data_IF_013582467705
#
_entry.id   IF_013582467705
#
_cell.length_a   1.000
_cell.length_b   1.000
_cell.length_c   1.000
_cell.angle_alpha   90.00
_cell.angle_beta   90.00
_cell.angle_gamma   90.00
#
_symmetry.space_group_name_H-M   'P 1'
#
loop_
_entity.id
_entity.type
_entity.pdbx_description
1 polymer ?
#
# COMPACT_ATOMS: atom_id res chain seq x y z
N UNK A 1 20.27 -1.12 13.66
CA UNK A 1 20.35 -2.12 13.58
C UNK A 1 19.25 -2.55 13.56
N UNK A 2 18.59 -3.83 12.44
CA UNK A 2 17.76 -4.83 12.80
C UNK A 2 18.19 -5.98 13.48
N UNK A 3 16.88 -6.47 14.34
CA UNK A 3 17.73 -7.80 14.91
C UNK A 3 16.46 -8.41 15.65
N UNK A 4 16.96 -9.93 15.69
CA UNK A 4 15.44 -10.91 15.57
C UNK A 4 15.07 -10.61 16.97
N UNK A 5 13.72 -11.50 17.52
CA UNK A 5 13.32 -11.69 18.69
C UNK A 5 14.38 -12.37 19.41
N UNK A 6 13.90 -11.85 20.70
CA UNK A 6 14.86 -12.36 21.93
C UNK A 6 16.49 -12.02 21.63
N UNK A 7 16.69 -10.76 20.82
CA UNK A 7 18.42 -11.09 20.91
C UNK A 7 19.25 -10.06 21.44
N UNK A 8 19.88 -10.27 22.22
CA UNK A 8 20.80 -10.25 23.56
C UNK A 8 22.14 -9.71 23.39
N UNK A 9 22.66 -9.49 22.17
CA UNK A 9 24.23 -9.66 21.74
C UNK A 9 24.09 -8.04 22.15
N UNK A 10 25.69 -7.53 21.99
CA UNK A 10 26.22 -6.09 22.07
C UNK A 10 25.83 -4.88 20.96
N UNK A 11 25.05 -3.95 21.19
CA UNK A 11 24.76 -2.78 19.60
C UNK A 11 26.17 -2.27 19.89
N UNK A 12 26.31 -1.73 18.71
CA UNK A 12 27.23 -0.95 17.98
C UNK A 12 27.12 0.72 18.43
N UNK A 13 28.31 1.12 19.27
CA UNK A 13 27.51 2.64 19.89
C UNK A 13 27.31 3.22 18.82
N UNK A 14 26.13 4.22 19.44
CA UNK A 14 25.27 5.04 18.38
C UNK A 14 24.43 4.01 17.55
N UNK A 15 24.33 2.87 17.75
CA UNK A 15 22.93 2.31 16.66
C UNK A 15 21.73 2.50 17.15
N UNK A 16 20.80 2.89 16.31
CA UNK A 16 19.46 2.78 16.85
C UNK A 16 18.98 1.45 16.74
N UNK A 17 18.57 0.05 18.01
CA UNK A 17 18.46 -1.21 17.46
C UNK A 17 16.69 -0.83 17.20
N UNK A 18 16.25 -1.99 16.31
CA UNK A 18 14.89 -2.56 15.53
C UNK A 18 14.59 -3.84 16.01
N UNK A 19 13.82 -4.85 17.18
CA UNK A 19 13.83 -5.85 17.38
C UNK A 19 12.69 -6.00 16.20
N UNK A 20 12.94 -6.55 15.32
CA UNK A 20 11.98 -7.17 14.43
C UNK A 20 10.87 -8.67 15.29
N UNK A 21 9.45 -8.47 15.26
CA UNK A 21 8.69 -9.60 15.90
C UNK A 21 8.95 -10.92 15.24
N UNK A 22 9.71 -11.15 13.99
CA UNK A 22 9.86 -12.23 13.11
C UNK A 22 11.01 -12.53 12.66
N UNK A 23 11.73 -13.46 12.34
CA UNK A 23 13.04 -13.75 11.60
C UNK A 23 13.00 -13.28 10.31
N UNK A 24 12.14 -13.06 9.71
CA UNK A 24 12.30 -12.66 8.67
C UNK A 24 12.05 -11.28 8.75
N UNK A 25 12.39 -10.14 7.77
CA UNK A 25 12.13 -8.77 7.89
C UNK A 25 11.90 -8.47 5.96
N UNK A 26 11.28 -7.30 5.64
CA UNK A 26 10.88 -7.06 4.61
C UNK A 26 11.18 -5.41 4.58
N UNK A 27 12.19 -5.21 4.12
CA UNK A 27 12.40 -3.73 4.01
C UNK A 27 12.09 -2.82 2.26
N UNK A 28 11.67 -1.78 2.56
CA UNK A 28 11.37 -0.75 1.28
C UNK A 28 11.66 0.28 1.89
N UNK A 29 12.66 1.07 0.90
CA UNK A 29 13.58 2.37 0.71
C UNK A 29 12.74 2.84 -0.23
N UNK A 30 12.02 4.10 0.09
CA UNK A 30 11.51 5.39 -0.78
C UNK A 30 12.39 6.27 -0.94
N UNK A 31 12.79 6.81 -2.22
CA UNK A 31 13.51 8.28 -2.07
C UNK A 31 12.92 9.17 -2.98
N UNK A 32 12.55 10.38 -2.07
CA UNK A 32 11.69 11.39 -2.67
C UNK A 32 12.65 11.90 -4.45
N UNK A 33 11.86 12.17 -5.47
CA UNK A 33 12.23 13.17 -6.99
C UNK A 33 11.08 13.75 -6.66
N UNK A 34 11.92 15.17 -6.19
CA UNK A 34 10.80 16.12 -6.81
C UNK A 34 10.48 17.04 -7.93
N UNK A 35 12.15 16.43 -8.91
CA UNK A 35 11.51 16.70 -10.71
C UNK A 35 12.60 15.87 -11.36
N UNK A 36 12.83 16.12 -12.70
CA UNK A 36 13.11 15.01 -13.79
C UNK A 36 14.77 15.33 -13.34
N UNK A 37 15.30 16.92 -13.11
CA UNK A 37 16.35 17.37 -12.56
C UNK A 37 16.86 16.63 -11.83
N UNK A 38 15.91 16.70 -10.49
CA UNK A 38 16.53 15.83 -9.08
C UNK A 38 16.81 14.48 -9.33
N UNK A 39 16.19 13.76 -10.13
CA UNK A 39 16.35 12.17 -10.74
C UNK A 39 17.33 11.86 -10.25
N UNK A 40 18.52 12.57 -10.57
CA UNK A 40 20.23 12.28 -10.72
C UNK A 40 20.78 12.71 -9.16
N UNK A 41 20.21 13.02 -8.27
CA UNK A 41 20.57 13.27 -7.30
C UNK A 41 19.83 12.23 -6.13
N UNK A 42 18.59 12.09 -6.44
CA UNK A 42 17.75 10.97 -5.59
C UNK A 42 18.20 9.45 -6.20
N UNK A 43 18.98 9.16 -7.06
CA UNK A 43 20.05 8.07 -7.51
C UNK A 43 20.77 7.36 -6.87
N UNK A 44 21.57 9.04 -6.96
CA UNK A 44 23.56 9.06 -6.01
C UNK A 44 22.60 8.35 -4.26
N UNK A 45 21.90 9.54 -3.83
CA UNK A 45 21.60 8.97 -2.60
C UNK A 45 20.99 8.00 -2.10
N UNK A 46 20.34 6.75 -3.00
CA UNK A 46 20.03 5.64 -2.95
C UNK A 46 21.20 4.62 -2.89
N UNK A 47 22.13 5.41 -3.98
CA UNK A 47 23.27 4.21 -4.21
C UNK A 47 24.07 4.30 -2.84
N UNK A 48 24.26 5.22 -2.37
CA UNK A 48 25.03 5.33 -0.70
C UNK A 48 23.88 4.16 0.28
N UNK A 49 23.07 3.53 0.25
CA UNK A 49 22.47 2.59 1.00
C UNK A 49 22.95 1.31 0.93
N UNK A 50 23.13 1.27 2.16
CA UNK A 50 24.17 -0.53 2.09
C UNK A 50 23.51 -1.11 3.16
N UNK A 51 23.66 -2.49 3.08
CA UNK A 51 22.74 -3.60 4.49
C UNK A 51 24.01 -4.32 4.66
N UNK A 52 24.73 -4.47 5.71
CA UNK A 52 25.64 -5.11 6.08
C UNK A 52 25.19 -6.02 7.42
N UNK A 53 25.85 -7.37 7.26
CA UNK A 53 24.82 -8.39 8.17
C UNK A 53 26.07 -7.96 9.40
N UNK A 54 25.74 -7.84 10.68
CA UNK A 54 27.09 -7.32 12.02
C UNK A 54 27.44 -8.14 12.62
N UNK A 55 26.81 -9.83 12.55
CA UNK A 55 26.68 -10.65 13.61
C UNK A 55 27.08 -12.12 12.99
N UNK A 56 27.63 -13.25 13.86
CA UNK A 56 28.14 -14.39 13.03
C UNK A 56 26.11 -15.28 13.33
N UNK A 57 25.96 -16.30 12.71
CA UNK A 57 24.55 -17.27 12.86
C UNK A 57 24.48 -17.25 14.06
N UNK A 58 23.06 -16.96 14.23
CA UNK A 58 22.76 -17.15 15.91
C UNK A 58 22.16 -18.50 15.71
N UNK A 59 22.65 -18.90 17.28
CA UNK A 59 22.24 -20.38 17.44
C UNK A 59 20.73 -20.51 17.52
N UNK A 60 20.29 -21.16 17.76
CA UNK A 60 18.66 -21.92 17.62
C UNK A 60 17.88 -21.20 16.61
N UNK A 61 18.64 -20.47 15.30
CA UNK A 61 17.74 -19.95 14.62
C UNK A 61 16.61 -20.91 14.01
N UNK A 62 15.62 -20.23 13.48
CA UNK A 62 14.73 -21.39 12.77
C UNK A 62 15.30 -21.75 11.61
N UNK A 63 14.11 -22.55 10.89
CA UNK A 63 14.24 -23.06 9.87
C UNK A 63 14.41 -22.07 8.68
N UNK A 64 15.08 -21.44 8.04
CA UNK A 64 14.79 -20.41 6.89
C UNK A 64 13.87 -20.85 5.66
N UNK A 65 13.17 -20.21 5.38
CA UNK A 65 12.32 -20.59 4.44
C UNK A 65 13.06 -20.35 3.20
N UNK A 66 12.37 -21.26 1.98
CA UNK A 66 13.51 -21.60 0.95
C UNK A 66 13.35 -19.99 -0.25
N UNK A 67 14.90 -20.01 -0.38
CA UNK A 67 14.65 -18.94 -1.10
C UNK A 67 14.13 -18.19 -2.00
N UNK A 68 13.23 -17.27 -2.27
CA UNK A 68 12.89 -16.89 -3.86
C UNK A 68 13.63 -16.76 -5.03
N UNK A 69 13.62 -16.72 -6.15
CA UNK A 69 14.00 -16.46 -7.26
C UNK A 69 13.60 -15.03 -7.15
N UNK A 70 14.24 -14.29 -6.98
CA UNK A 70 14.05 -12.50 -6.91
C UNK A 70 14.05 -12.34 -8.51
N UNK A 71 14.96 -12.88 -9.40
CA UNK A 71 14.92 -13.01 -10.66
C UNK A 71 13.73 -13.25 -11.44
N UNK A 72 13.22 -14.32 -11.01
CA UNK A 72 11.93 -14.51 -11.85
C UNK A 72 11.27 -14.70 -11.18
N UNK A 73 10.18 -13.87 -10.00
CA UNK A 73 9.23 -14.22 -8.96
C UNK A 73 7.89 -14.03 -9.76
N UNK A 74 7.27 -15.33 -9.55
CA UNK A 74 6.00 -15.25 -10.08
C UNK A 74 4.93 -14.40 -9.34
N UNK A 75 4.32 -13.85 -10.77
CA UNK A 75 3.06 -12.68 -10.07
C UNK A 75 2.81 -12.88 -8.62
N UNK A 76 2.09 -11.88 -7.96
CA UNK A 76 2.13 -12.55 -6.51
C UNK A 76 1.36 -13.49 -6.78
N UNK A 77 1.44 -14.80 -5.57
CA UNK A 77 0.65 -15.43 -5.77
C UNK A 77 -0.75 -15.58 -5.69
N UNK A 78 -1.17 -16.53 -6.74
CA UNK A 78 -2.44 -16.54 -7.29
C UNK A 78 -2.69 -17.85 -6.14
N UNK A 79 -3.26 -17.25 -5.26
CA UNK A 79 -4.05 -17.72 -4.35
C UNK A 79 -5.07 -19.14 -4.39
N UNK A 80 -5.68 -18.60 -5.35
CA UNK A 80 -6.48 -19.67 -6.05
C UNK A 80 -6.38 -20.66 -6.56
N UNK A 81 -5.18 -20.21 -7.18
CA UNK A 81 -4.29 -21.60 -8.15
C UNK A 81 -3.36 -22.07 -7.05
N UNK A 82 -3.17 -21.96 -6.19
CA UNK A 82 -2.21 -22.79 -5.19
C UNK A 82 -3.16 -24.09 -4.42
N UNK A 83 -4.70 -23.69 -4.52
CA UNK A 83 -4.73 -24.77 -3.79
C UNK A 83 -3.97 -25.28 -2.16
N UNK A 84 -4.59 -26.71 -2.05
CA UNK A 84 -4.25 -26.44 -0.49
C UNK A 84 -2.49 -26.62 -0.20
N UNK A 85 -1.92 -26.73 -1.12
CA UNK A 85 -0.39 -26.12 -0.93
C UNK A 85 -0.30 -24.67 -0.64
N UNK A 86 -1.21 -23.64 -0.32
CA UNK A 86 -1.02 -22.65 0.80
C UNK A 86 -0.61 -23.19 1.95
N UNK A 87 -1.58 -24.03 2.33
CA UNK A 87 -1.14 -24.03 3.94
C UNK A 87 0.15 -25.03 4.27
N UNK A 88 0.44 -25.72 3.39
CA UNK A 88 2.10 -25.83 3.33
C UNK A 88 2.81 -24.64 3.33
N UNK A 89 2.75 -23.79 2.34
CA UNK A 89 3.64 -22.57 2.88
C UNK A 89 3.52 -22.08 3.98
N UNK A 90 1.89 -21.94 4.54
CA UNK A 90 1.80 -21.06 5.80
C UNK A 90 2.44 -21.43 6.70
N UNK A 91 2.35 -23.12 6.94
CA UNK A 91 3.45 -23.99 7.41
C UNK A 91 4.75 -24.05 7.53
N UNK A 92 5.26 -23.83 6.19
CA UNK A 92 6.37 -23.54 6.73
C UNK A 92 6.41 -22.19 7.49
N UNK A 93 6.16 -21.22 6.67
CA UNK A 93 6.27 -19.39 7.61
C UNK A 93 5.96 -19.99 9.36
N UNK A 94 4.98 -20.45 9.60
CA UNK A 94 5.06 -20.55 11.03
C UNK A 94 6.18 -21.36 11.72
N UNK A 95 6.60 -22.28 11.10
CA UNK A 95 8.08 -22.89 11.47
C UNK A 95 9.36 -21.88 11.53
N UNK A 96 9.17 -21.22 10.56
CA UNK A 96 10.00 -20.20 10.46
C UNK A 96 10.39 -18.63 11.59
N UNK A 97 8.44 -18.08 11.43
CA UNK A 97 8.30 -17.17 12.48
C UNK A 97 7.21 -17.40 13.01
N UNK A 98 7.48 -17.94 14.39
CA UNK A 98 6.77 -17.93 15.14
C UNK A 98 5.58 -16.59 15.84
N UNK A 99 4.32 -16.93 15.70
CA UNK A 99 3.16 -16.19 15.34
C UNK A 99 3.32 -15.63 16.92
N UNK A 100 2.63 -14.15 16.27
CA UNK A 100 2.26 -13.47 17.68
C UNK A 100 0.82 -14.70 19.21
N UNK A 101 0.74 -14.14 20.36
CA UNK A 101 -0.14 -15.19 20.90
C UNK A 101 -1.52 -14.61 20.34
N UNK A 102 -1.51 -13.54 20.30
CA UNK A 102 -2.80 -13.09 20.00
C UNK A 102 -3.75 -14.43 18.36
N UNK A 103 -2.81 -14.80 17.70
CA UNK A 103 -3.22 -15.65 16.75
C UNK A 103 -3.82 -16.88 17.03
N UNK A 104 -3.67 -17.34 18.20
CA UNK A 104 -3.68 -18.84 18.74
C UNK A 104 -5.06 -19.49 18.34
N UNK A 105 -6.02 -18.61 18.97
CA UNK A 105 -7.03 -19.32 18.43
C UNK A 105 -7.69 -19.69 17.12
N UNK A 106 -6.93 -18.82 16.29
CA UNK A 106 -7.39 -18.99 14.59
C UNK A 106 -6.57 -20.73 14.28
N UNK A 107 -5.18 -20.50 14.51
CA UNK A 107 -4.11 -21.02 14.76
C UNK A 107 -4.95 -22.97 15.57
N UNK A 108 -5.30 -22.80 16.42
CA UNK A 108 -5.57 -23.95 17.00
C UNK A 108 -7.13 -24.26 16.34
N UNK A 109 -7.60 -23.78 15.61
CA UNK A 109 -8.81 -24.02 14.38
C UNK A 109 -8.06 -24.67 13.32
N UNK A 110 -7.33 -23.99 12.50
CA UNK A 110 -6.44 -24.85 11.40
C UNK A 110 -5.58 -26.04 12.02
N UNK A 111 -4.99 -25.73 12.89
CA UNK A 111 -4.36 -27.14 13.28
C UNK A 111 -5.37 -28.55 13.70
N UNK A 112 -6.24 -28.35 13.33
CA UNK A 112 -7.58 -29.30 12.94
C UNK A 112 -7.53 -29.78 11.97
N UNK A 113 -7.14 -29.36 10.99
CA UNK A 113 -6.97 -29.47 9.56
C UNK A 113 -5.56 -29.92 8.76
N UNK A 114 -4.42 -30.41 10.31
CA UNK A 114 -2.69 -30.55 9.70
C UNK A 114 -2.27 -29.49 9.80
N UNK A 115 -3.01 -28.07 9.49
CA UNK A 115 -2.34 -27.14 9.83
C UNK A 115 -1.12 -26.51 10.78
N UNK A 116 0.02 -27.41 10.98
CA UNK A 116 0.87 -26.77 12.14
C UNK A 116 2.29 -26.31 11.77
N UNK A 117 3.43 -25.92 12.47
CA UNK A 117 4.13 -25.08 12.15
C UNK A 117 5.12 -26.39 11.89
N UNK A 118 5.73 -26.15 10.02
CA UNK A 118 6.53 -26.99 9.66
C UNK A 118 5.89 -28.27 9.06
N UNK A 119 4.24 -28.77 9.19
CA UNK A 119 3.64 -29.21 8.38
C UNK A 119 3.52 -29.33 6.95
N UNK A 120 2.87 -30.36 6.40
CA UNK A 120 2.59 -30.11 5.24
C UNK A 120 0.82 -30.98 4.62
N UNK A 121 0.23 -29.93 4.94
CA UNK A 121 -1.49 -30.35 5.17
C UNK A 121 -1.66 -30.66 4.22
N UNK A 122 -1.54 -30.48 2.41
CA UNK A 122 -1.93 -30.71 1.01
C UNK A 122 -1.87 -32.32 0.96
N UNK A 123 -0.68 -32.95 1.51
CA UNK A 123 -0.54 -34.23 1.52
C UNK A 123 -1.00 -35.12 3.29
N UNK A 124 -2.31 -34.54 3.71
CA UNK A 124 -2.85 -34.99 4.75
C UNK A 124 -4.09 -36.13 4.45
N UNK A 125 -5.03 -35.89 5.10
CA UNK A 125 -6.50 -36.93 4.82
C UNK A 125 -7.42 -36.01 3.78
N UNK A 126 -7.93 -37.14 3.13
CA UNK A 126 -8.44 -36.68 1.67
C UNK A 126 -9.41 -35.76 2.17
N UNK A 127 -10.10 -35.93 3.45
CA UNK A 127 -11.44 -34.73 3.07
C UNK A 127 -11.15 -33.75 4.45
N UNK A 128 -10.05 -32.92 5.07
CA UNK A 128 -8.95 -32.41 5.30
C UNK A 128 -8.97 -31.59 4.58
N UNK A 129 -8.01 -32.15 3.36
CA UNK A 129 -7.28 -31.37 2.14
C UNK A 129 -8.47 -30.95 1.20
N UNK A 130 -9.33 -31.69 1.08
CA UNK A 130 -10.49 -30.66 0.63
C UNK A 130 -11.40 -29.63 1.08
N UNK A 131 -11.58 -29.61 2.60
CA UNK A 131 -11.67 -28.70 3.29
C UNK A 131 -10.94 -27.92 2.94
N UNK A 132 -9.40 -27.54 2.76
CA UNK A 132 -8.54 -26.53 3.10
C UNK A 132 -8.88 -25.99 1.32
N UNK A 133 -8.63 -26.78 0.50
CA UNK A 133 -9.15 -26.42 -0.78
C UNK A 133 -10.16 -25.79 -0.93
N UNK A 134 -11.62 -26.19 -0.36
CA UNK A 134 -12.81 -25.00 -0.64
C UNK A 134 -12.17 -24.04 0.62
N UNK A 135 -11.74 -23.79 1.06
CA UNK A 135 -11.07 -22.89 2.05
C UNK A 135 -10.25 -21.32 1.38
N UNK A 136 -9.65 -22.48 0.78
CA UNK A 136 -8.82 -20.91 -0.61
C UNK A 136 -9.62 -20.68 -1.54
N UNK A 137 -10.35 -21.48 -2.24
CA UNK A 137 -11.84 -20.36 -3.36
C UNK A 137 -12.57 -19.52 -2.64
N UNK A 138 -13.47 -20.09 -1.24
CA UNK A 138 -14.31 -19.33 -0.57
C UNK A 138 -13.55 -17.96 0.42
N UNK A 139 -11.66 -18.23 0.25
CA UNK A 139 -11.18 -17.18 0.99
C UNK A 139 -10.48 -16.43 0.08
N UNK A 140 -10.17 -16.47 -1.17
CA UNK A 140 -9.73 -15.23 -2.28
C UNK A 140 -11.02 -14.79 -2.94
N UNK A 141 -12.28 -15.13 -2.51
CA UNK A 141 -13.82 -14.19 -2.76
C UNK A 141 -14.15 -13.68 -2.00
N UNK A 142 -13.45 -13.71 -0.76
CA UNK A 142 -13.78 -12.66 0.22
C UNK A 142 -12.91 -11.76 0.10
N UNK A 143 -11.47 -11.99 0.09
CA UNK A 143 -10.43 -10.99 -0.42
C UNK A 143 -10.45 -10.34 -1.77
N UNK A 144 -10.83 -10.58 -2.44
CA UNK A 144 -11.09 -9.93 -3.75
C UNK A 144 -12.72 -9.33 -3.37
N UNK A 145 -13.63 -9.15 -2.95
CA UNK A 145 -14.85 -8.85 -2.87
C UNK A 145 -14.22 -7.62 -1.97
N UNK A 146 -13.57 -7.84 -0.83
CA UNK A 146 -13.29 -6.78 0.17
C UNK A 146 -12.24 -5.84 -0.75
N UNK A 147 -11.11 -6.28 -1.51
CA UNK A 147 -10.04 -5.23 -2.28
C UNK A 147 -11.27 -4.37 -3.34
N UNK A 148 -12.26 -5.29 -4.08
CA UNK A 148 -13.30 -4.07 -4.18
C UNK A 148 -14.07 -2.87 -4.40
N UNK A 149 -14.15 -3.86 -2.42
CA UNK A 149 -15.23 -2.23 -1.71
C UNK A 149 -14.10 -1.13 -1.72
N UNK A 150 -14.71 -0.18 -1.50
CA UNK A 150 -14.55 1.01 -0.70
C UNK A 150 -14.19 0.68 0.58
N UNK A 151 -12.53 1.16 0.88
CA UNK A 151 -12.50 0.59 2.59
C UNK A 151 -13.09 1.75 3.42
N UNK A 152 -14.23 2.23 3.45
CA UNK A 152 -15.10 3.39 4.30
C UNK A 152 -14.90 5.04 3.56
N UNK A 153 -14.38 5.78 4.51
CA UNK A 153 -14.49 7.54 4.04
C UNK A 153 -16.05 8.24 3.50
N UNK A 154 -15.57 9.15 2.81
CA UNK A 154 -16.25 10.39 3.83
C UNK A 154 -16.64 10.74 2.32
N UNK A 155 -17.83 10.69 1.55
CA UNK A 155 -17.72 11.45 0.22
C UNK A 155 -17.52 10.30 -0.68
N UNK A 156 -16.87 10.62 -2.17
CA UNK A 156 -16.60 10.01 -3.01
C UNK A 156 -15.08 9.15 -2.33
N UNK A 157 -14.14 9.58 -1.62
CA UNK A 157 -13.20 9.31 -1.04
C UNK A 157 -13.14 8.00 -0.07
N UNK A 158 -12.77 7.03 -0.37
CA UNK A 158 -12.13 5.65 0.65
C UNK A 158 -10.71 6.01 0.81
N UNK A 159 -10.29 5.29 2.26
CA UNK A 159 -8.95 5.12 2.84
C UNK A 159 -8.95 4.51 3.51
N UNK A 160 -7.32 3.73 3.83
CA UNK A 160 -6.89 3.10 4.85
C UNK A 160 -6.88 3.07 5.65
N UNK A 161 -7.40 3.85 6.74
CA UNK A 161 -7.37 4.09 7.96
C UNK A 161 -6.73 3.48 9.08
N UNK A 162 -6.09 2.06 8.77
CA UNK A 162 -5.70 0.83 9.70
C UNK A 162 -4.91 0.16 9.25
N UNK A 163 -4.04 1.03 7.89
CA UNK A 163 -3.12 -0.08 7.25
C UNK A 163 -2.55 -0.10 7.75
N UNK A 164 -1.26 -1.12 8.15
CA UNK A 164 -0.39 -1.50 9.05
C UNK A 164 -1.17 -2.38 10.59
N UNK A 165 -1.85 -1.68 11.05
CA UNK A 165 -2.44 -2.20 12.74
C UNK A 165 -3.38 -3.28 12.35
N UNK A 166 -3.47 -4.05 11.82
CA UNK A 166 -4.82 -5.39 11.84
C UNK A 166 -5.03 -6.14 12.45
N UNK A 167 -3.93 -6.35 13.77
CA UNK A 167 -4.47 -6.97 14.64
C UNK A 167 -5.01 -9.01 13.88
N UNK A 168 -5.75 -9.17 14.60
CA UNK A 168 -6.56 -10.41 14.18
C UNK A 168 -7.69 -10.24 12.87
N UNK A 169 -7.75 -9.00 12.33
CA UNK A 169 -8.29 -9.11 11.33
C UNK A 169 -7.60 -9.32 9.95
N UNK A 170 -7.39 -10.62 9.97
CA UNK A 170 -6.88 -11.47 8.85
C UNK A 170 -7.32 -11.14 7.36
N UNK A 171 -8.89 -10.90 7.30
CA UNK A 171 -9.56 -10.53 5.87
C UNK A 171 -9.50 -8.82 5.67
N UNK A 172 -9.24 -7.93 6.59
CA UNK A 172 -8.68 -6.91 6.05
C UNK A 172 -7.64 -6.71 5.75
N UNK A 173 -6.20 -7.01 6.34
CA UNK A 173 -4.85 -7.31 6.04
C UNK A 173 -4.79 -7.68 4.99
N UNK A 174 -5.46 -8.93 4.45
CA UNK A 174 -5.43 -9.15 3.33
C UNK A 174 -6.11 -8.90 2.04
N UNK A 175 -7.13 -8.17 2.30
CA UNK A 175 -7.72 -6.72 1.26
C UNK A 175 -6.79 -5.66 0.83
N UNK A 176 -5.93 -5.64 2.03
CA UNK A 176 -5.05 -4.47 1.69
C UNK A 176 -3.77 -5.21 1.02
N UNK A 177 -3.18 -6.28 1.68
CA UNK A 177 -2.16 -6.57 0.87
C UNK A 177 -2.59 -7.02 -0.63
N UNK A 178 -3.42 -7.33 -1.03
CA UNK A 178 -3.94 -7.53 -2.40
C UNK A 178 -4.16 -6.59 -3.11
N UNK A 179 -4.23 -5.13 -3.10
CA UNK A 179 -4.80 -3.83 -3.43
C UNK A 179 -3.43 -3.08 -3.47
N UNK A 180 -2.44 -3.44 -1.96
CA UNK A 180 -1.62 -2.31 -1.68
C UNK A 180 -0.69 -2.63 -0.74
N UNK A 181 0.15 -3.94 -1.13
CA UNK A 181 1.03 -4.56 -0.30
C UNK A 181 2.28 -3.27 0.15
N UNK A 182 2.38 -3.66 2.24
CA UNK A 182 3.19 -2.23 1.89
C UNK A 182 2.72 -0.61 2.15
N UNK A 183 0.95 -0.92 2.35
CA UNK A 183 0.62 0.41 2.97
C UNK A 183 1.20 0.65 4.04
N UNK A 184 1.67 2.08 3.70
CA UNK A 184 2.26 2.67 5.01
C UNK A 184 0.98 3.04 6.18
N UNK A 185 1.34 3.06 7.63
CA UNK A 185 1.05 3.16 8.78
C UNK A 185 0.13 5.03 8.73
N UNK A 186 -0.87 5.19 9.13
CA UNK A 186 -1.19 6.30 8.78
C UNK A 186 -1.01 7.58 9.27
N UNK A 187 0.45 7.62 9.93
CA UNK A 187 0.95 8.68 10.32
C UNK A 187 1.87 8.75 9.68
N UNK A 188 2.81 7.98 8.34
CA UNK A 188 3.20 7.91 7.92
C UNK A 188 2.71 8.67 6.60
N UNK A 189 1.74 8.03 6.02
CA UNK A 189 1.00 8.32 4.94
C UNK A 189 -0.66 7.94 4.81
N UNK A 190 -1.52 8.90 4.72
CA UNK A 190 -2.55 8.43 4.36
C UNK A 190 -2.97 8.29 2.91
N UNK A 191 -3.80 7.67 2.11
CA UNK A 191 -4.38 7.34 1.09
C UNK A 191 -5.95 7.67 1.08
N UNK A 192 -6.33 8.19 -0.02
CA UNK A 192 -7.52 8.32 -0.21
C UNK A 192 -8.05 8.50 -1.66
N UNK A 193 -8.79 7.24 -2.08
CA UNK A 193 -9.08 6.80 -3.82
C UNK A 193 -10.39 7.31 -4.20
N UNK A 194 -10.60 8.04 -4.94
CA UNK A 194 -11.97 8.31 -5.35
C UNK A 194 -12.10 7.76 -7.08
N UNK A 195 -13.13 7.09 -7.31
CA UNK A 195 -13.60 6.63 -8.46
C UNK A 195 -15.09 7.55 -9.08
N UNK A 196 -15.72 8.18 -7.87
CA UNK A 196 -16.83 9.08 -8.67
C UNK A 196 -16.73 10.56 -7.97
N UNK A 197 -17.68 11.27 -8.53
CA UNK A 197 -17.64 12.56 -8.26
C UNK A 197 -18.66 13.49 -7.04
N UNK A 198 -18.32 14.00 -7.15
CA UNK A 198 -19.69 14.32 -5.75
C UNK A 198 -20.94 14.01 -6.08
N UNK A 199 -21.56 13.76 -6.95
CA UNK A 199 -22.82 13.44 -7.20
C UNK A 199 -22.85 11.72 -7.17
N UNK A 200 -21.82 11.10 -6.72
CA UNK A 200 -21.69 9.49 -7.17
C UNK A 200 -21.58 8.85 -8.46
N UNK A 201 -21.19 9.86 -9.32
CA UNK A 201 -21.12 9.37 -11.10
C UNK A 201 -19.69 9.02 -11.41
N UNK A 202 -19.35 8.15 -12.26
CA UNK A 202 -18.17 7.80 -12.43
C UNK A 202 -17.27 8.26 -13.27
N UNK A 203 -15.88 8.83 -11.55
CA UNK A 203 -15.09 10.22 -12.97
C UNK A 203 -14.52 9.38 -14.05
N UNK A 204 -15.05 10.23 -15.22
CA UNK A 204 -14.40 10.44 -17.01
C UNK A 204 -13.89 11.48 -17.46
N UNK A 205 -13.10 11.29 -18.10
CA UNK A 205 -11.89 12.68 -18.46
C UNK A 205 -12.70 13.21 -19.61
N UNK A 206 -13.75 12.62 -20.16
CA UNK A 206 -14.84 13.84 -21.04
C UNK A 206 -15.34 14.70 -19.77
N UNK A 207 -16.23 14.17 -18.98
CA UNK A 207 -16.94 15.66 -17.93
C UNK A 207 -16.21 16.76 -17.67
N UNK A 208 -14.76 16.45 -17.35
CA UNK A 208 -13.80 17.59 -16.45
C UNK A 208 -14.25 17.88 -15.28
N UNK A 209 -13.51 17.92 -14.08
CA UNK A 209 -13.98 18.38 -12.91
C UNK A 209 -12.80 19.07 -12.22
N UNK A 210 -13.52 19.92 -11.12
CA UNK A 210 -12.63 20.73 -10.44
C UNK A 210 -12.30 19.76 -8.74
N UNK A 211 -11.31 19.93 -8.35
CA UNK A 211 -10.88 19.53 -7.10
C UNK A 211 -10.29 21.32 -6.08
N UNK A 212 -11.40 21.37 -5.51
CA UNK A 212 -11.40 23.03 -4.97
C UNK A 212 -10.93 22.94 -3.43
N UNK A 213 -9.75 23.01 -3.30
CA UNK A 213 -8.85 23.19 -1.14
C UNK A 213 -9.53 24.62 -1.26
N UNK A 214 -10.48 25.19 -0.34
CA UNK A 214 -10.51 26.06 0.21
C UNK A 214 -8.92 26.42 0.80
N UNK A 215 -8.80 28.17 1.34
CA UNK A 215 -8.18 28.69 1.66
C UNK A 215 -7.30 27.93 3.27
N UNK A 216 -6.33 27.05 3.58
CA UNK A 216 -6.29 26.65 4.64
C UNK A 216 -6.35 25.02 4.53
N UNK A 217 -7.56 24.61 3.36
CA UNK A 217 -7.49 23.37 3.22
C UNK A 217 -7.22 22.38 2.64
N UNK A 218 -5.57 22.60 2.61
CA UNK A 218 -4.48 21.82 2.01
C UNK A 218 -4.57 20.39 2.74
N UNK A 219 -4.31 19.46 2.80
CA UNK A 219 -3.78 18.35 3.60
C UNK A 219 -3.28 18.56 4.75
N UNK A 220 -3.11 18.43 6.02
CA UNK A 220 -2.36 19.03 6.84
C UNK A 220 -0.99 17.65 7.26
N UNK A 221 -0.33 18.47 6.79
CA UNK A 221 1.44 17.70 6.89
C UNK A 221 2.45 18.39 7.33
N UNK A 222 3.44 17.03 8.30
CA UNK A 222 4.45 18.08 8.66
C UNK A 222 5.53 18.47 7.37
N UNK A 223 6.13 19.22 8.10
CA UNK A 223 7.36 19.82 6.89
C UNK A 223 8.01 19.37 5.95
N UNK A 224 8.24 17.87 6.85
CA UNK A 224 9.39 16.92 6.27
C UNK A 224 8.37 16.46 5.02
N UNK A 225 6.69 16.59 5.37
CA UNK A 225 6.09 15.30 4.13
C UNK A 225 6.02 16.44 2.70
N UNK A 226 5.00 15.68 2.38
CA UNK A 226 4.40 16.68 1.31
C UNK A 226 2.85 15.99 0.21
N UNK A 227 2.29 16.14 0.15
CA UNK A 227 0.71 15.74 -0.94
C UNK A 227 1.26 15.95 -2.41
N UNK A 228 0.08 14.81 -2.76
CA UNK A 228 0.02 14.69 -4.23
C UNK A 228 -1.56 14.09 -4.72
N UNK A 229 -2.34 14.51 -5.43
CA UNK A 229 -3.25 13.84 -6.41
C UNK A 229 -2.87 12.86 -7.61
N UNK A 230 -2.83 11.71 -7.74
CA UNK A 230 -2.40 11.29 -8.89
C UNK A 230 -3.49 10.66 -9.42
N UNK A 231 -3.28 10.29 -10.65
CA UNK A 231 -4.06 9.94 -11.60
C UNK A 231 -3.70 8.64 -12.66
N UNK A 232 -4.70 7.77 -12.16
CA UNK A 232 -4.44 6.43 -12.88
C UNK A 232 -5.52 5.70 -13.52
N UNK A 233 -5.40 4.97 -14.61
CA UNK A 233 -6.27 4.05 -15.44
C UNK A 233 -7.33 3.24 -14.77
N UNK A 234 -8.58 2.93 -14.87
CA UNK A 234 -8.92 1.72 -14.20
C UNK A 234 -8.16 0.69 -13.66
N UNK A 235 -7.52 0.25 -14.40
CA UNK A 235 -5.99 -0.89 -14.11
C UNK A 235 -5.16 -0.69 -12.80
N UNK A 236 -5.58 0.75 -12.48
CA UNK A 236 -4.44 1.64 -11.82
C UNK A 236 -3.49 1.69 -11.86
N UNK A 237 -2.75 2.00 -13.68
CA UNK A 237 -1.52 2.28 -14.30
C UNK A 237 -1.77 3.68 -14.61
N UNK A 238 -0.48 4.13 -14.49
CA UNK A 238 -0.38 5.86 -14.93
C UNK A 238 -1.06 5.88 -16.73
N UNK A 239 -2.00 6.33 -17.41
CA UNK A 239 -1.90 6.60 -18.58
C UNK A 239 -1.34 7.84 -19.20
N UNK A 240 -0.46 7.76 -19.93
CA UNK A 240 -0.23 8.53 -21.25
C UNK A 240 -0.82 9.83 -21.19
N UNK A 241 -0.11 10.90 -21.18
CA UNK A 241 -0.87 11.93 -21.31
C UNK A 241 0.21 13.37 -22.51
N UNK A 242 -0.22 13.92 -22.61
CA UNK A 242 0.86 15.15 -23.74
C UNK A 242 1.48 16.36 -22.50
N UNK A 243 1.28 16.04 -21.46
CA UNK A 243 1.97 16.82 -20.27
C UNK A 243 3.15 15.69 -19.93
N UNK A 244 3.26 15.02 -19.87
CA UNK A 244 4.05 13.89 -19.07
C UNK A 244 3.59 13.65 -17.60
N UNK A 245 2.68 14.23 -17.27
CA UNK A 245 2.01 14.63 -16.02
C UNK A 245 0.72 13.64 -15.40
N UNK A 246 1.46 12.89 -14.25
CA UNK A 246 0.83 11.90 -14.13
C UNK A 246 0.28 12.20 -12.66
N UNK A 247 0.90 13.27 -11.61
CA UNK A 247 0.60 13.78 -10.44
C UNK A 247 0.68 14.98 -10.61
N UNK A 248 -0.09 15.60 -9.47
CA UNK A 248 -0.08 17.31 -9.09
C UNK A 248 -0.07 17.27 -7.62
N UNK A 249 0.75 18.22 -6.82
CA UNK A 249 1.09 18.72 -5.61
C UNK A 249 1.42 19.79 -5.08
N UNK A 250 2.03 19.93 -4.26
CA UNK A 250 3.08 20.93 -3.41
C UNK A 250 4.10 21.01 -3.93
N UNK A 251 4.61 20.30 -4.74
CA UNK A 251 6.20 20.13 -4.94
C UNK A 251 5.72 20.14 -6.64
N UNK A 252 4.60 20.34 -7.46
CA UNK A 252 4.43 20.70 -8.75
C UNK A 252 4.97 22.00 -8.92
N UNK A 253 6.09 22.59 -9.81
CA UNK A 253 6.18 24.02 -10.29
C UNK A 253 5.20 24.47 -10.56
N UNK A 254 4.93 26.37 -10.37
CA UNK A 254 4.12 26.63 -11.64
C UNK A 254 2.89 26.40 -10.88
N UNK A 255 2.22 25.68 -9.48
CA UNK A 255 0.89 25.89 -9.34
C UNK A 255 0.84 27.57 -9.24
N UNK A 256 -0.95 28.00 -9.52
CA UNK A 256 -1.43 29.30 -9.21
C UNK A 256 -2.48 29.06 -8.66
N UNK A 257 -2.54 29.99 -7.43
CA UNK A 257 -3.14 30.18 -5.92
C UNK A 257 -4.30 31.15 -6.77
N UNK A 258 -5.52 30.86 -5.99
CA UNK A 258 -6.72 31.82 -6.02
C UNK A 258 -6.03 33.17 -4.72
N UNK A 259 -6.54 34.14 -5.31
CA UNK A 259 -6.54 35.84 -4.24
C UNK A 259 -6.75 35.78 -3.44
N UNK A 260 -7.31 34.38 -2.53
CA UNK A 260 -7.92 34.08 -1.38
C UNK A 260 -7.08 33.04 -0.98
N UNK A 261 -6.00 32.61 -1.33
CA UNK A 261 -4.73 31.35 -1.07
C UNK A 261 -5.72 30.11 -1.52
N UNK A 262 -6.62 29.92 -1.97
CA UNK A 262 -7.12 28.34 -2.37
C UNK A 262 -6.40 27.91 -3.50
N UNK A 263 -6.71 26.93 -3.48
CA UNK A 263 -6.23 26.38 -4.80
C UNK A 263 -7.14 24.96 -5.47
N UNK A 264 -7.53 25.81 -6.62
CA UNK A 264 -8.18 24.58 -8.00
C UNK A 264 -7.35 24.01 -8.41
N UNK A 265 -7.47 22.67 -8.71
CA UNK A 265 -6.98 21.55 -9.68
C UNK A 265 -7.97 20.88 -10.24
N UNK A 266 -7.75 21.28 -11.97
CA UNK A 266 -8.87 20.47 -12.86
C UNK A 266 -7.92 19.62 -13.32
N UNK A 267 -8.98 18.30 -13.62
CA UNK A 267 -8.79 17.47 -13.67
C UNK A 267 -9.81 16.88 -15.12
N UNK A 268 -9.11 16.50 -16.50
CA UNK A 268 -10.18 15.95 -17.39
C UNK A 268 -8.94 15.82 -18.69
N UNK A 269 -9.77 15.36 -19.64
CA UNK A 269 -9.24 15.03 -21.15
C UNK A 269 -8.42 16.68 -21.60
N UNK A 270 -9.42 18.22 -21.73
CA UNK A 270 -8.72 19.30 -21.98
C UNK A 270 -8.63 20.03 -21.02
N UNK A 271 -7.13 20.85 -21.30
CA UNK A 271 -7.16 21.40 -20.68
C UNK A 271 -7.90 23.18 -20.19
N UNK A 272 -8.07 23.53 -18.76
CA UNK A 272 -8.63 24.85 -18.50
C UNK A 272 -8.67 25.63 -19.45
N UNK A 273 -9.46 27.17 -19.66
CA UNK A 273 -8.86 28.31 -20.27
C UNK A 273 -8.11 29.09 -19.21
N UNK A 274 -7.93 28.56 -18.14
CA UNK A 274 -6.76 29.07 -17.23
C UNK A 274 -5.34 28.55 -17.32
N UNK A 275 -5.34 27.62 -18.82
CA UNK A 275 -3.70 26.98 -18.66
C UNK A 275 -3.22 25.82 -18.17
N UNK A 276 -2.26 25.33 -18.39
CA UNK A 276 -1.84 23.98 -17.86
C UNK A 276 -1.90 23.69 -16.69
N UNK A 277 -1.26 25.16 -16.01
CA UNK A 277 -0.30 25.35 -14.55
C UNK A 277 -1.23 24.25 -13.42
N UNK A 278 -2.38 24.11 -12.87
CA UNK A 278 -2.89 23.29 -12.10
C UNK A 278 -3.82 22.02 -12.86
N UNK A 279 -3.30 21.96 -14.01
CA UNK A 279 -4.27 21.09 -14.47
C UNK A 279 -3.61 19.33 -14.45
N UNK A 280 -4.85 18.27 -14.72
CA UNK A 280 -3.90 17.15 -14.21
C UNK A 280 -4.80 16.33 -15.56
N UNK A 281 -4.00 15.90 -16.78
CA UNK A 281 -5.03 15.19 -17.50
C UNK A 281 -5.38 14.16 -17.55
N UNK A 282 -6.88 14.36 -18.13
CA UNK A 282 -7.42 12.56 -17.61
C UNK A 282 -7.77 11.95 -19.26
N UNK A 283 -7.37 10.51 -19.16
CA UNK A 283 -8.04 10.41 -20.56
C UNK A 283 -9.33 10.14 -20.59
N UNK A 284 -10.26 9.95 -21.75
CA UNK A 284 -10.92 9.68 -22.42
C UNK A 284 -11.38 8.58 -21.77
N UNK A 285 -12.66 8.31 -21.49
CA UNK A 285 -13.02 7.01 -20.30
C UNK A 285 -13.33 7.48 -19.14
N UNK A 286 -13.10 6.16 -17.89
CA UNK A 286 -13.13 5.95 -16.63
C UNK A 286 -11.66 6.34 -16.31
N UNK A 287 -11.49 7.30 -14.73
CA UNK A 287 -10.25 7.10 -14.36
C UNK A 287 -10.19 7.42 -12.65
N UNK A 288 -9.53 7.15 -11.92
CA UNK A 288 -9.11 6.68 -10.45
C UNK A 288 -8.39 8.42 -10.17
N UNK A 289 -8.92 8.41 -8.94
CA UNK A 289 -7.59 9.66 -8.20
C UNK A 289 -7.55 9.14 -7.15
N UNK A 290 -6.18 9.27 -7.25
CA UNK A 290 -5.64 9.08 -5.84
C UNK A 290 -5.03 10.01 -4.78
N UNK A 291 -4.98 10.59 -3.62
CA UNK A 291 -4.83 11.83 -2.85
C UNK A 291 -3.70 10.93 -1.89
N UNK A 292 -2.55 11.37 -1.76
CA UNK A 292 -1.90 10.96 -0.79
C UNK A 292 -1.18 12.18 -0.09
N UNK A 293 -0.99 11.72 1.54
CA UNK A 293 -0.27 12.99 1.89
C UNK A 293 0.42 12.27 3.03
N UNK A 294 2.19 12.80 2.96
CA UNK A 294 2.62 11.75 3.14
C UNK A 294 3.01 12.75 4.66
N UNK A 295 3.33 12.09 6.16
CA UNK A 295 3.44 12.61 7.24
C UNK A 295 2.44 13.43 8.15
N UNK A 296 1.17 13.29 7.57
CA UNK A 296 -0.26 14.29 7.96
C UNK A 296 -0.35 13.96 9.43
N UNK A 297 -0.23 15.18 10.08
CA UNK A 297 -0.32 15.81 11.42
C UNK A 297 -1.81 15.53 11.58
N UNK A 298 -2.88 15.35 11.21
CA UNK A 298 -4.38 15.14 11.25
C UNK A 298 -4.54 14.50 10.50
N UNK A 299 -5.25 12.99 10.84
CA UNK A 299 -5.10 11.88 10.13
C UNK A 299 -6.87 12.17 9.66
N UNK A 300 -7.84 13.03 10.75
CA UNK A 300 -9.05 12.88 10.17
C UNK A 300 -9.58 13.86 9.68
N UNK A 301 -8.43 14.58 8.83
CA UNK A 301 -8.49 15.32 7.22
C UNK A 301 -9.31 14.42 6.11
N UNK A 302 -10.74 15.05 5.76
CA UNK A 302 -10.34 14.02 4.25
C UNK A 302 -10.50 15.32 2.86
N UNK A 303 -10.55 14.69 1.55
CA UNK A 303 -9.83 15.52 0.37
C UNK A 303 -11.22 16.69 0.57
N UNK A 304 -11.62 17.39 -0.26
CA UNK A 304 -12.84 17.85 -0.73
C UNK A 304 -13.19 17.10 -1.99
N UNK A 305 -14.63 16.90 -2.62
CA UNK A 305 -14.99 16.31 -3.37
C UNK A 305 -14.46 16.76 -5.17
N UNK A 306 -14.43 15.91 -5.96
CA UNK A 306 -14.31 16.03 -7.04
C UNK A 306 -15.67 16.86 -7.55
N UNK A 307 -15.66 18.44 -8.05
CA UNK A 307 -17.25 18.61 -8.39
C UNK A 307 -16.76 18.41 -9.78
N UNK A 308 -17.97 18.19 -10.76
CA UNK A 308 -18.37 18.59 -12.36
C UNK A 308 -17.93 19.76 -12.52
N UNK A 309 -16.59 20.37 -13.40
CA UNK A 309 -16.55 21.04 -14.15
C UNK A 309 -17.66 21.47 -15.36
N UNK A 310 -18.54 22.53 -14.89
CA UNK A 310 -19.72 22.80 -15.89
C UNK A 310 -18.64 23.87 -17.19
#
# INVERSE_FOLDING_TARGET
>A
MIVPPGWHGETPAGAAVIESPTWDAWMIGRTLVESDADLAAARAAQQQYTMTVLAAPIPDAPPPLPPTDCGNNPAPQAIAGSGPKVFDELSAILAANPPPAADAPMLEQLATLGVTPGATPSGGEPDDVAALAAGVVRGDKQIVGLANTSFGGDGPWSSLQEAGRYGTDYLHRAGVAKIGLGANVPEESMYYVARTDSDGAPLRGESGYRLHFPAGGLPPIDERGFWSVTLYGPDMFFVANPLGRYAIGDRTPGLVRGADGSLDLWIGAKPPASGPSNWLPAPPGEFVLMLRAYLPTDQSWTPPSPESAS
#
